data_IF_105173872038
#
_entry.id   IF_105173872038
#
_cell.length_a   1.000
_cell.length_b   1.000
_cell.length_c   1.000
_cell.angle_alpha   90.00
_cell.angle_beta   90.00
_cell.angle_gamma   90.00
#
_symmetry.space_group_name_H-M   'P 1'
#
loop_
_entity.id
_entity.type
_entity.pdbx_description
1 polymer ?
#
# COMPACT_ATOMS: atom_id res chain seq x y z
N UNK A 1 -37.55 51.21 -9.01
CA UNK A 1 -38.43 49.92 -9.97
C UNK A 1 -36.72 49.29 -10.69
N UNK A 2 -36.40 49.48 -11.30
CA UNK A 2 -35.07 48.97 -12.25
C UNK A 2 -34.22 47.94 -11.24
N UNK A 3 -33.74 48.87 -9.89
CA UNK A 3 -32.82 47.77 -9.14
C UNK A 3 -33.88 46.93 -8.42
N UNK A 4 -34.83 46.53 -8.02
CA UNK A 4 -35.85 45.36 -7.70
C UNK A 4 -36.20 44.29 -8.99
N UNK A 5 -35.92 44.80 -10.27
CA UNK A 5 -35.88 43.81 -11.29
C UNK A 5 -34.71 43.33 -11.67
N UNK A 6 -33.49 43.64 -11.25
CA UNK A 6 -32.24 43.17 -11.61
C UNK A 6 -32.34 42.59 -10.53
N UNK A 7 -32.63 42.31 -8.58
CA UNK A 7 -32.48 41.67 -7.99
C UNK A 7 -33.40 40.13 -8.03
N UNK A 8 -34.33 40.45 -8.51
CA UNK A 8 -35.44 39.24 -9.13
C UNK A 8 -34.80 38.25 -10.04
N UNK A 9 -34.30 38.74 -11.02
CA UNK A 9 -33.82 37.98 -12.29
C UNK A 9 -32.31 37.73 -11.56
N UNK A 10 -31.39 37.71 -10.39
CA UNK A 10 -30.39 37.06 -10.30
C UNK A 10 -30.22 36.26 -9.38
N UNK A 11 -31.76 36.59 -8.24
CA UNK A 11 -31.95 35.73 -7.36
C UNK A 11 -31.89 34.10 -7.61
N UNK A 12 -32.28 33.65 -8.99
CA UNK A 12 -32.40 32.01 -9.14
C UNK A 12 -31.06 31.54 -9.41
N UNK A 13 -30.53 32.37 -9.83
CA UNK A 13 -29.15 32.09 -10.63
C UNK A 13 -27.91 31.56 -8.85
N UNK A 14 -28.17 32.29 -8.00
CA UNK A 14 -27.66 32.47 -6.43
C UNK A 14 -27.90 31.03 -6.21
N UNK A 15 -29.63 30.45 -6.43
CA UNK A 15 -30.10 29.14 -5.49
C UNK A 15 -29.58 28.33 -6.34
N UNK A 16 -29.00 28.43 -7.72
CA UNK A 16 -29.25 26.63 -8.40
C UNK A 16 -27.97 26.24 -7.78
N UNK A 17 -26.64 27.05 -7.57
CA UNK A 17 -25.55 26.30 -6.61
C UNK A 17 -25.49 25.92 -5.98
N UNK A 18 -26.64 25.54 -4.91
CA UNK A 18 -27.03 24.77 -3.46
C UNK A 18 -27.75 23.76 -3.88
N UNK A 19 -27.61 22.78 -5.18
CA UNK A 19 -28.06 21.78 -5.50
C UNK A 19 -27.29 20.88 -5.13
N UNK A 20 -27.61 19.95 -3.61
CA UNK A 20 -26.79 19.21 -3.14
C UNK A 20 -26.25 17.80 -4.17
N UNK A 21 -25.15 17.69 -4.64
CA UNK A 21 -24.58 16.87 -5.54
C UNK A 21 -25.23 15.31 -4.92
N UNK A 22 -26.07 14.68 -5.25
CA UNK A 22 -26.39 13.16 -5.16
C UNK A 22 -24.76 12.91 -5.32
N UNK A 23 -24.44 12.77 -3.59
CA UNK A 23 -23.36 11.94 -3.13
C UNK A 23 -23.10 10.19 -3.89
N UNK A 24 -22.50 10.68 -5.38
CA UNK A 24 -22.42 9.17 -6.10
C UNK A 24 -20.79 8.73 -5.78
N UNK A 25 -21.23 8.22 -4.36
CA UNK A 25 -20.36 7.69 -3.80
C UNK A 25 -19.67 6.50 -5.20
N UNK A 26 -19.21 6.91 -6.07
CA UNK A 26 -18.12 6.16 -6.74
C UNK A 26 -17.31 4.69 -5.44
N UNK A 27 -18.25 3.63 -5.25
CA UNK A 27 -16.93 3.07 -4.47
C UNK A 27 -15.67 2.24 -5.55
N UNK A 28 -14.76 3.24 -5.10
CA UNK A 28 -14.14 2.97 -5.85
C UNK A 28 -13.35 1.32 -4.98
N UNK A 29 -13.29 0.10 -5.70
CA UNK A 29 -12.84 -1.10 -4.99
C UNK A 29 -11.45 -1.20 -5.20
N UNK A 30 -11.21 -0.60 -4.59
CA UNK A 30 -8.75 -1.04 -4.61
C UNK A 30 -8.97 -2.58 -4.73
N UNK A 31 -8.10 -3.33 -5.36
CA UNK A 31 -7.28 -4.30 -5.02
C UNK A 31 -6.44 -4.16 -3.98
N UNK A 32 -6.67 -4.97 -2.93
CA UNK A 32 -5.61 -5.07 -1.92
C UNK A 32 -4.91 -5.90 -1.78
N UNK A 33 -3.67 -6.05 -2.57
CA UNK A 33 -2.82 -7.24 -2.96
C UNK A 33 -2.86 -7.82 -1.21
N UNK A 34 -3.32 -8.90 -0.83
CA UNK A 34 -2.61 -9.45 0.24
C UNK A 34 -1.50 -10.44 0.25
N UNK A 35 -0.37 -10.35 1.11
CA UNK A 35 0.71 -10.87 0.86
C UNK A 35 0.54 -13.14 1.07
N UNK A 36 0.31 -13.49 -0.01
CA UNK A 36 0.76 -14.90 0.43
C UNK A 36 2.20 -15.35 0.32
N UNK A 37 1.15 -16.36 1.81
CA UNK A 37 3.02 -17.18 2.63
C UNK A 37 3.57 -17.87 1.50
N UNK A 38 4.95 -17.76 2.16
CA UNK A 38 6.22 -18.48 1.47
C UNK A 38 5.54 -20.35 1.50
N UNK A 39 5.78 -20.90 0.41
CA UNK A 39 5.74 -22.29 0.63
C UNK A 39 7.05 -23.15 1.61
N UNK A 40 8.25 -22.05 1.33
CA UNK A 40 9.48 -22.51 1.55
C UNK A 40 9.14 -22.22 3.60
N UNK A 41 9.65 -23.61 4.33
CA UNK A 41 9.73 -23.42 5.73
C UNK A 41 11.00 -22.67 6.42
N UNK A 42 11.07 -22.16 6.81
CA UNK A 42 11.97 -21.24 7.82
C UNK A 42 13.32 -22.14 9.06
N UNK A 43 14.32 -22.06 8.76
CA UNK A 43 15.29 -22.86 10.10
C UNK A 43 14.97 -21.94 11.73
N UNK A 44 15.34 -22.85 12.18
CA UNK A 44 14.95 -22.38 13.72
C UNK A 44 16.08 -21.18 13.87
N UNK A 45 15.87 -19.69 14.49
CA UNK A 45 17.15 -19.21 14.72
C UNK A 45 17.96 -19.59 15.66
N UNK A 46 18.86 -19.65 15.45
CA UNK A 46 20.06 -19.75 16.59
C UNK A 46 20.42 -18.86 17.86
N UNK A 47 20.70 -19.15 18.72
CA UNK A 47 21.01 -17.96 19.76
C UNK A 47 22.13 -17.59 20.43
N UNK A 48 22.14 -16.22 20.12
CA UNK A 48 23.16 -15.36 20.40
C UNK A 48 23.65 -15.65 21.53
N UNK A 49 24.79 -15.98 21.66
CA UNK A 49 25.53 -15.93 22.67
C UNK A 49 26.83 -15.17 23.43
N UNK A 50 27.00 -14.24 22.53
CA UNK A 50 28.10 -13.38 22.36
C UNK A 50 29.40 -13.82 22.08
N UNK A 51 29.49 -14.89 21.65
CA UNK A 51 30.74 -15.48 21.03
C UNK A 51 31.07 -15.26 19.38
N UNK A 52 31.85 -15.60 19.52
CA UNK A 52 32.78 -15.57 17.53
C UNK A 52 32.24 -16.49 16.99
N UNK A 53 31.58 -18.16 17.79
CA UNK A 53 31.01 -19.13 16.63
C UNK A 53 29.63 -19.04 17.04
N UNK A 54 28.86 -18.13 17.57
CA UNK A 54 27.13 -18.18 17.51
C UNK A 54 27.63 -17.62 16.90
N UNK A 55 27.88 -15.77 16.49
CA UNK A 55 28.51 -14.83 15.80
C UNK A 55 28.36 -15.93 13.98
N UNK A 56 29.07 -16.46 14.08
CA UNK A 56 28.98 -17.11 12.71
C UNK A 56 27.94 -18.31 12.54
N UNK A 57 27.06 -18.68 13.00
CA UNK A 57 25.94 -19.51 13.20
C UNK A 57 25.18 -18.72 12.38
N UNK A 58 25.23 -17.25 13.55
CA UNK A 58 23.66 -16.45 13.15
C UNK A 58 23.98 -15.78 11.94
N UNK A 59 25.46 -15.93 11.28
CA UNK A 59 25.54 -15.90 9.89
C UNK A 59 25.46 -16.10 8.53
N UNK A 60 25.36 -17.06 8.74
CA UNK A 60 25.04 -18.58 7.95
C UNK A 60 23.32 -18.72 7.63
N UNK A 61 22.61 -18.74 9.05
CA UNK A 61 21.37 -18.64 9.20
C UNK A 61 20.53 -17.45 8.53
N UNK A 62 20.71 -15.89 8.57
CA UNK A 62 20.85 -15.24 7.63
C UNK A 62 21.06 -15.11 6.35
N UNK A 63 22.07 -15.83 5.98
CA UNK A 63 22.09 -16.09 3.78
C UNK A 63 21.36 -16.84 3.88
N UNK A 64 21.02 -17.69 5.17
CA UNK A 64 19.89 -19.05 4.17
C UNK A 64 17.94 -18.30 4.46
N UNK A 65 18.04 -17.13 4.86
CA UNK A 65 17.10 -17.10 4.93
C UNK A 65 17.02 -15.78 4.11
N UNK A 66 18.10 -14.91 3.59
CA UNK A 66 18.13 -14.25 2.58
C UNK A 66 17.73 -15.19 0.69
N UNK A 67 18.34 -16.00 0.95
CA UNK A 67 17.97 -16.95 -0.25
C UNK A 67 16.42 -17.53 -0.06
N UNK A 68 16.15 -17.93 0.79
CA UNK A 68 14.38 -18.52 1.03
C UNK A 68 13.69 -17.23 1.05
N UNK A 69 14.24 -15.73 1.37
CA UNK A 69 13.52 -15.23 0.75
C UNK A 69 13.53 -14.44 -0.89
N UNK A 70 14.64 -14.75 -1.26
CA UNK A 70 14.80 -14.46 -3.23
C UNK A 70 13.92 -14.90 -3.74
N UNK A 71 13.68 -16.71 -3.33
CA UNK A 71 12.96 -17.47 -4.39
C UNK A 71 11.69 -17.18 -3.83
N UNK A 72 10.98 -16.84 -2.55
CA UNK A 72 9.52 -16.75 -2.10
C UNK A 72 9.27 -15.20 -2.78
N UNK A 73 9.99 -14.34 -3.07
CA UNK A 73 9.50 -12.89 -3.65
C UNK A 73 9.95 -12.75 -5.45
N UNK A 74 10.38 -13.88 -5.70
CA UNK A 74 10.81 -13.97 -7.53
C UNK A 74 11.95 -12.85 -7.41
N UNK A 75 12.68 -12.74 -6.28
CA UNK A 75 13.70 -11.66 -6.99
C UNK A 75 15.13 -12.13 -7.80
N UNK A 76 14.74 -12.10 -8.93
CA UNK A 76 16.34 -12.66 -9.29
C UNK A 76 17.00 -11.59 -10.01
N UNK A 77 18.37 -12.01 -9.65
CA UNK A 77 19.33 -11.26 -9.79
C UNK A 77 19.50 -10.47 -11.45
N UNK A 78 18.48 -11.07 -12.29
CA UNK A 78 18.09 -10.70 -13.86
C UNK A 78 16.60 -9.62 -13.75
N UNK A 79 16.28 -8.85 -12.79
CA UNK A 79 15.25 -8.44 -12.74
C UNK A 79 15.57 -7.23 -12.03
N UNK A 80 16.55 -6.08 -12.41
CA UNK A 80 15.77 -4.58 -12.46
C UNK A 80 16.11 -4.30 -13.86
N UNK A 81 14.06 -4.32 -14.15
CA UNK A 81 14.16 -3.20 -14.84
C UNK A 81 11.98 -3.55 -14.90
N UNK A 82 11.41 -2.72 -14.01
CA UNK A 82 10.17 -1.83 -14.48
C UNK A 82 10.25 -1.15 -13.18
#
# INVERSE_FOLDING_TARGET
MRILYIKLLILPFVLSACANKDILIKTEFSEVKIPVKCPLKLPLKPLNKGDLASAKELSKYYLEIESIAKTCTGWDENETSY
#
